data_IF_135998365373
#
_entry.id   IF_135998365373
#
_cell.length_a   1.000
_cell.length_b   1.000
_cell.length_c   1.000
_cell.angle_alpha   90.00
_cell.angle_beta   90.00
_cell.angle_gamma   90.00
#
_symmetry.space_group_name_H-M   'P 1'
#
loop_
_entity.id
_entity.type
_entity.pdbx_description
1 polymer ?
#
# COMPACT_ATOMS: atom_id res chain seq x y z
N UNK A 1 78.57 -21.90 -8.33
CA UNK A 1 77.97 -22.37 -8.34
C UNK A 1 76.94 -21.79 -6.90
N UNK A 2 77.20 -21.40 -6.11
CA UNK A 2 76.19 -20.67 -5.14
C UNK A 2 75.44 -19.57 -5.26
N UNK A 3 75.75 -18.46 -6.00
CA UNK A 3 74.89 -17.41 -6.68
C UNK A 3 73.77 -18.18 -7.63
N UNK A 4 73.64 -19.34 -8.07
CA UNK A 4 72.53 -19.91 -8.53
C UNK A 4 71.69 -20.66 -7.93
N UNK A 5 71.85 -21.12 -6.60
CA UNK A 5 71.54 -21.85 -5.94
C UNK A 5 70.48 -20.74 -4.61
N UNK A 6 71.04 -19.36 -4.72
CA UNK A 6 70.50 -18.37 -4.15
C UNK A 6 69.78 -17.82 -5.11
N UNK A 7 69.95 -17.05 -6.46
CA UNK A 7 68.34 -16.90 -7.50
C UNK A 7 67.67 -17.83 -7.17
N UNK A 8 67.74 -19.00 -7.79
CA UNK A 8 66.15 -20.62 -7.31
C UNK A 8 65.73 -20.03 -6.28
N UNK A 9 66.29 -19.89 -5.20
CA UNK A 9 65.61 -20.16 -3.80
C UNK A 9 64.49 -18.52 -3.76
N UNK A 10 64.95 -17.29 -4.18
CA UNK A 10 64.21 -16.02 -4.33
C UNK A 10 63.08 -16.14 -4.92
N UNK A 11 63.32 -17.06 -6.13
CA UNK A 11 62.35 -17.23 -7.07
C UNK A 11 61.40 -17.92 -6.83
N UNK A 12 61.59 -18.77 -5.92
CA UNK A 12 60.58 -20.07 -5.33
C UNK A 12 60.13 -18.93 -4.19
N UNK A 13 60.73 -18.43 -3.38
CA UNK A 13 59.84 -17.32 -2.50
C UNK A 13 58.90 -16.50 -3.00
N UNK A 14 59.44 -15.89 -4.35
CA UNK A 14 58.67 -14.55 -5.22
C UNK A 14 57.10 -15.20 -5.61
N UNK A 15 57.85 -16.41 -6.21
CA UNK A 15 56.44 -17.31 -6.37
C UNK A 15 54.96 -18.02 -5.30
N UNK A 16 55.99 -18.06 -4.43
CA UNK A 16 55.11 -18.40 -3.17
C UNK A 16 54.30 -17.23 -2.71
N UNK A 17 55.21 -16.20 -2.64
CA UNK A 17 54.35 -15.07 -2.67
C UNK A 17 53.39 -14.49 -3.35
N UNK A 18 53.78 -14.58 -4.72
CA UNK A 18 52.39 -14.57 -5.73
C UNK A 18 51.55 -14.95 -5.43
N UNK A 19 51.64 -16.60 -5.25
CA UNK A 19 50.85 -17.78 -4.96
C UNK A 19 50.15 -17.21 -3.48
N UNK A 20 50.60 -16.81 -2.31
CA UNK A 20 49.58 -16.85 -1.44
C UNK A 20 48.79 -15.72 -1.51
N UNK A 21 48.94 -14.60 -2.57
CA UNK A 21 48.07 -13.14 -2.59
C UNK A 21 47.04 -13.58 -3.74
N UNK A 22 47.08 -14.76 -4.25
CA UNK A 22 45.73 -15.12 -5.05
C UNK A 22 44.80 -15.64 -4.40
N UNK A 23 44.95 -16.28 -2.98
CA UNK A 23 44.21 -17.16 -2.41
C UNK A 23 43.42 -16.57 -0.88
N UNK A 24 43.51 -15.20 -1.01
CA UNK A 24 42.83 -14.20 -0.39
C UNK A 24 41.68 -13.28 -0.56
N UNK A 25 41.33 -13.20 -1.69
CA UNK A 25 40.01 -12.76 -2.70
C UNK A 25 39.37 -13.58 -2.74
N UNK A 26 38.83 -14.20 -2.00
CA UNK A 26 37.13 -14.68 -2.06
C UNK A 26 36.29 -13.57 -2.02
N UNK A 27 36.18 -13.46 -2.66
CA UNK A 27 35.06 -11.89 -3.31
C UNK A 27 34.08 -12.87 -2.69
N UNK A 28 33.42 -12.74 -1.43
CA UNK A 28 32.41 -13.07 -1.16
C UNK A 28 31.14 -12.63 -1.87
N UNK A 29 30.76 -13.48 -2.88
CA UNK A 29 29.56 -12.73 -3.45
C UNK A 29 28.98 -12.09 -3.06
N UNK A 30 28.54 -10.69 -2.90
CA UNK A 30 28.27 -9.83 -2.60
C UNK A 30 26.68 -9.60 -2.97
N UNK A 31 25.86 -10.78 -3.00
CA UNK A 31 24.22 -11.21 -3.43
C UNK A 31 23.39 -11.17 -2.60
N UNK A 32 22.53 -9.99 -2.71
CA UNK A 32 21.16 -9.49 -1.92
C UNK A 32 20.47 -10.08 -2.40
N UNK A 33 19.46 -10.86 -1.67
CA UNK A 33 18.00 -11.43 -1.80
C UNK A 33 17.27 -10.96 -0.20
N UNK A 34 16.07 -11.41 -0.53
CA UNK A 34 15.40 -11.46 0.62
C UNK A 34 15.79 -12.50 1.63
N UNK A 35 15.50 -12.49 2.87
CA UNK A 35 15.94 -13.53 4.14
C UNK A 35 17.42 -13.20 4.59
N UNK A 36 18.24 -12.63 3.59
CA UNK A 36 19.93 -12.36 4.05
C UNK A 36 19.76 -11.45 5.29
N UNK A 37 20.76 -11.89 5.70
CA UNK A 37 21.13 -11.48 6.91
C UNK A 37 22.17 -10.10 6.99
N UNK A 38 22.44 -9.19 6.85
CA UNK A 38 23.56 -7.95 7.23
C UNK A 38 23.30 -7.00 8.54
N UNK A 39 24.91 -6.13 8.49
CA UNK A 39 24.60 -5.98 9.20
C UNK A 39 24.34 -4.31 8.73
N UNK A 40 24.84 -3.72 7.31
CA UNK A 40 24.96 -2.40 6.66
C UNK A 40 24.40 -2.96 5.66
N UNK A 41 23.32 -1.85 4.64
CA UNK A 41 23.54 -2.03 3.01
C UNK A 41 24.35 -1.55 2.47
N UNK A 42 25.44 -1.36 2.74
CA UNK A 42 26.90 -0.80 2.83
C UNK A 42 27.63 -2.05 2.19
N UNK A 43 27.48 -3.10 2.88
CA UNK A 43 27.77 -4.22 2.88
C UNK A 43 27.93 -5.06 1.30
N UNK A 44 26.75 -4.49 0.69
CA UNK A 44 26.25 -5.24 -0.39
C UNK A 44 26.92 -4.40 -1.41
N UNK A 45 27.83 -3.50 -1.04
CA UNK A 45 28.37 -1.92 -2.12
C UNK A 45 29.72 -2.24 -3.06
N UNK A 46 29.71 -2.26 -3.88
CA UNK A 46 31.22 -2.31 -4.79
C UNK A 46 32.26 -1.16 -4.41
N UNK A 47 31.50 0.27 -4.72
CA UNK A 47 32.59 1.17 -3.92
C UNK A 47 31.54 2.13 -3.52
N UNK A 48 32.08 2.99 -2.33
CA UNK A 48 31.57 3.59 -1.34
C UNK A 48 31.81 4.89 -1.56
N UNK A 49 31.11 5.94 -1.62
CA UNK A 49 31.55 7.25 -1.97
C UNK A 49 30.94 8.24 -0.94
N UNK A 50 32.00 8.65 0.54
CA UNK A 50 31.71 9.27 1.22
C UNK A 50 31.72 10.75 1.18
N UNK A 51 30.73 12.08 1.08
CA UNK A 51 30.92 12.81 1.01
C UNK A 51 30.86 14.09 2.26
N UNK A 52 32.09 14.40 1.95
CA UNK A 52 32.91 15.35 3.22
C UNK A 52 32.47 16.34 2.95
N UNK A 53 31.72 17.04 2.04
CA UNK A 53 30.99 18.12 2.80
C UNK A 53 29.95 18.70 3.61
N UNK A 54 30.16 17.92 4.55
CA UNK A 54 29.45 18.48 6.10
C UNK A 54 27.48 17.94 5.81
N UNK A 55 27.62 17.56 4.67
CA UNK A 55 25.74 17.51 4.65
C UNK A 55 25.39 15.69 4.57
N UNK A 56 26.61 14.77 4.98
CA UNK A 56 26.77 13.53 5.31
C UNK A 56 25.67 12.44 4.37
N UNK A 57 25.98 12.92 3.44
CA UNK A 57 25.67 11.79 2.02
C UNK A 57 26.42 10.85 1.59
N UNK A 58 26.24 9.31 2.03
CA UNK A 58 26.90 8.28 1.75
C UNK A 58 25.98 7.94 -0.14
N UNK A 59 26.80 7.88 -1.22
CA UNK A 59 26.69 7.36 -1.99
C UNK A 59 27.31 5.77 -1.85
N UNK A 60 26.78 4.90 -2.80
CA UNK A 60 27.10 3.96 -2.88
C UNK A 60 26.85 3.48 -4.39
N UNK A 61 27.98 2.56 -5.25
CA UNK A 61 27.83 1.68 -6.39
C UNK A 61 27.88 0.55 -6.39
N UNK A 62 26.60 -0.18 -6.35
CA UNK A 62 26.18 -1.12 -6.48
C UNK A 62 25.81 -2.83 -7.94
N UNK A 63 26.39 -3.76 -7.84
CA UNK A 63 25.84 -4.32 -9.06
C UNK A 63 24.71 -5.07 -9.13
N UNK A 64 25.14 -5.83 -7.32
CA UNK A 64 24.23 -6.93 -6.74
C UNK A 64 23.05 -6.04 -6.44
N UNK A 65 23.14 -5.14 -6.21
CA UNK A 65 21.94 -4.32 -5.85
C UNK A 65 20.90 -3.90 -6.88
N UNK A 66 21.88 -3.37 -7.68
CA UNK A 66 21.24 -3.29 -9.06
C UNK A 66 20.36 -4.24 -9.64
N UNK A 67 21.05 -5.35 -9.84
CA UNK A 67 20.84 -6.56 -10.50
C UNK A 67 19.32 -7.17 -9.60
N UNK A 68 19.30 -7.06 -8.15
CA UNK A 68 18.47 -7.48 -7.32
C UNK A 68 16.77 -6.51 -7.65
N UNK A 69 16.99 -5.19 -7.46
CA UNK A 69 15.89 -4.26 -7.67
C UNK A 69 15.57 -3.99 -9.44
N UNK A 70 16.46 -4.78 -10.24
CA UNK A 70 16.68 -4.82 -11.43
C UNK A 70 16.43 -3.58 -12.44
N UNK A 71 17.67 -2.50 -12.05
CA UNK A 71 17.51 -1.27 -12.26
C UNK A 71 18.68 -0.92 -13.38
N UNK A 72 18.57 -0.20 -14.56
CA UNK A 72 19.58 0.27 -14.87
C UNK A 72 20.98 1.11 -15.14
N UNK A 73 20.77 1.80 -13.27
CA UNK A 73 21.43 2.61 -13.15
C UNK A 73 21.78 1.73 -11.90
N UNK A 74 23.39 1.95 -11.63
CA UNK A 74 24.43 0.90 -10.38
C UNK A 74 24.58 1.69 -9.52
N UNK A 75 24.25 3.30 -9.44
CA UNK A 75 24.46 3.62 -8.04
C UNK A 75 23.20 4.59 -7.26
N UNK A 76 23.35 4.60 -6.12
CA UNK A 76 22.72 5.18 -5.12
C UNK A 76 23.09 5.70 -4.35
N UNK A 77 22.30 6.79 -3.77
CA UNK A 77 22.22 7.43 -2.45
C UNK A 77 21.76 7.02 -1.10
N UNK A 78 22.38 6.98 0.10
CA UNK A 78 22.00 6.38 1.11
C UNK A 78 20.94 7.18 1.86
N UNK A 79 20.14 7.16 2.02
CA UNK A 79 19.00 8.61 2.60
C UNK A 79 18.95 8.39 3.95
N UNK A 80 18.13 7.46 4.05
CA UNK A 80 17.67 7.57 5.89
C UNK A 80 17.41 5.77 6.50
N UNK A 81 17.30 5.63 7.58
CA UNK A 81 16.83 4.51 8.53
C UNK A 81 16.34 5.06 9.63
N UNK A 82 15.01 4.61 9.16
CA UNK A 82 14.05 4.37 10.32
C UNK A 82 12.79 3.47 11.08
N UNK A 83 13.23 3.42 12.16
CA UNK A 83 12.33 2.23 12.41
C UNK A 83 10.66 2.57 12.22
N UNK A 84 10.21 1.59 12.15
CA UNK A 84 8.46 1.59 12.02
C UNK A 84 7.84 1.72 12.97
N UNK A 85 6.80 2.44 12.92
CA UNK A 85 6.19 3.31 14.37
C UNK A 85 5.26 1.95 14.70
N UNK A 86 4.91 1.28 16.00
CA UNK A 86 4.13 0.31 16.50
C UNK A 86 4.59 -1.28 15.75
N UNK A 87 5.91 -1.27 15.44
CA UNK A 87 6.03 -2.50 14.89
C UNK A 87 7.61 -2.84 15.43
N UNK A 88 7.29 -3.98 16.49
CA UNK A 88 8.57 -4.33 17.06
C UNK A 88 9.64 -4.91 16.14
N UNK A 89 10.82 -3.94 16.05
CA UNK A 89 11.84 -4.51 15.62
C UNK A 89 12.16 -4.49 14.00
N UNK A 90 10.76 -3.72 13.34
CA UNK A 90 10.96 -3.57 11.95
C UNK A 90 11.41 -2.46 11.89
N UNK A 91 12.60 -1.81 10.79
CA UNK A 91 12.61 -0.66 10.22
C UNK A 91 12.87 -0.75 8.77
N UNK A 92 12.75 0.11 8.17
CA UNK A 92 13.67 0.52 6.96
C UNK A 92 14.50 1.31 6.46
N UNK A 93 15.78 1.00 5.24
CA UNK A 93 16.58 1.67 4.75
C UNK A 93 16.53 2.43 3.68
N UNK A 94 16.52 3.63 2.87
CA UNK A 94 15.83 3.92 1.67
C UNK A 94 17.17 3.80 1.22
N UNK A 95 17.19 3.48 -0.21
CA UNK A 95 17.83 3.85 -1.21
C UNK A 95 17.43 5.00 -2.59
N UNK A 96 18.00 6.17 -3.12
CA UNK A 96 17.32 6.62 -4.04
C UNK A 96 18.46 6.35 -4.90
N UNK A 97 17.80 5.75 -6.27
CA UNK A 97 18.63 5.83 -7.44
C UNK A 97 18.76 7.25 -7.97
N UNK A 98 20.23 6.74 -8.80
CA UNK A 98 20.68 7.96 -9.57
C UNK A 98 21.27 7.50 -10.25
N UNK A 99 21.80 8.71 -11.53
CA UNK A 99 22.64 8.32 -12.90
C UNK A 99 23.86 8.06 -13.23
N UNK A 100 24.55 9.02 -12.01
CA UNK A 100 25.68 8.51 -11.93
C UNK A 100 26.33 8.71 -10.16
N UNK A 101 27.36 8.80 -10.17
CA UNK A 101 28.20 9.65 -9.00
C UNK A 101 27.75 11.27 -8.87
N UNK A 102 28.03 11.90 -9.89
CA UNK A 102 27.72 13.27 -9.80
C UNK A 102 26.19 14.05 -9.71
N UNK A 103 25.38 12.91 -9.29
CA UNK A 103 23.86 13.22 -9.57
C UNK A 103 23.68 12.94 -7.97
N UNK A 104 23.80 14.29 -7.59
CA UNK A 104 23.81 14.59 -5.82
C UNK A 104 22.26 15.52 -5.26
N UNK A 105 21.73 15.48 -6.49
CA UNK A 105 20.05 16.10 -5.87
C UNK A 105 19.67 15.05 -5.60
N UNK A 106 19.35 15.60 -4.28
CA UNK A 106 18.21 14.55 -3.36
C UNK A 106 16.23 14.72 -3.42
N UNK A 107 16.12 13.68 -2.83
CA UNK A 107 14.39 14.12 -2.78
C UNK A 107 13.06 13.43 -3.64
N UNK A 108 11.99 13.60 -3.80
CA UNK A 108 11.14 13.05 -4.59
C UNK A 108 11.45 13.04 -6.35
N UNK A 109 12.53 13.74 -6.78
CA UNK A 109 12.70 13.82 -8.43
C UNK A 109 13.71 12.63 -8.53
N UNK A 110 13.77 11.39 -7.81
CA UNK A 110 14.19 10.34 -7.81
C UNK A 110 13.42 9.08 -7.40
N UNK A 111 13.67 8.00 -8.18
CA UNK A 111 12.83 6.65 -8.15
C UNK A 111 13.37 6.59 -6.62
N UNK A 112 12.90 5.86 -5.77
CA UNK A 112 13.26 5.20 -4.55
C UNK A 112 13.04 3.87 -3.57
N UNK A 113 13.57 3.26 -2.95
CA UNK A 113 13.84 1.43 -2.50
C UNK A 113 13.75 1.72 -1.24
N UNK A 114 12.81 1.49 -0.64
CA UNK A 114 12.83 1.31 1.02
C UNK A 114 13.37 -0.52 0.85
N UNK A 115 14.18 -0.67 1.90
CA UNK A 115 14.49 -2.22 2.13
C UNK A 115 13.86 -1.97 3.41
N UNK A 116 12.74 -2.75 3.60
CA UNK A 116 11.68 -3.91 4.50
C UNK A 116 12.85 -4.46 5.72
N UNK A 117 12.96 -4.05 6.53
CA UNK A 117 14.14 -4.96 7.43
C UNK A 117 13.73 -5.23 9.06
N UNK A 118 13.90 -6.60 9.48
CA UNK A 118 14.05 -6.87 10.76
C UNK A 118 14.73 -6.93 11.43
N UNK A 119 15.40 -6.89 12.72
CA UNK A 119 16.39 -6.21 13.62
C UNK A 119 16.82 -8.19 14.53
N UNK A 120 17.97 -8.12 13.99
CA UNK A 120 18.17 -9.89 14.45
C UNK A 120 19.65 -9.35 15.45
N UNK A 121 19.78 -8.92 16.27
CA UNK A 121 20.56 -8.38 17.65
C UNK A 121 21.53 -7.14 16.68
N UNK A 122 22.69 -7.58 16.28
CA UNK A 122 23.35 -6.47 15.69
C UNK A 122 23.27 -6.62 14.01
N UNK A 123 22.64 -7.41 13.75
CA UNK A 123 22.50 -7.41 12.17
C UNK A 123 20.71 -7.43 12.03
N UNK A 124 20.99 -6.83 10.46
CA UNK A 124 19.35 -7.12 9.67
C UNK A 124 18.93 -8.04 9.08
N UNK A 125 17.86 -8.52 8.88
CA UNK A 125 17.31 -9.83 7.89
C UNK A 125 16.33 -8.61 7.18
N UNK A 126 16.70 -8.62 5.73
CA UNK A 126 15.88 -8.28 4.51
C UNK A 126 14.44 -8.57 4.45
N UNK A 127 13.56 -8.46 4.91
CA UNK A 127 12.18 -9.21 4.69
C UNK A 127 11.50 -8.74 3.49
N UNK A 128 11.67 -7.68 2.58
CA UNK A 128 10.98 -7.13 1.33
C UNK A 128 11.49 -5.70 1.29
N UNK A 129 10.68 -5.21 -0.15
CA UNK A 129 11.24 -3.76 -0.97
C UNK A 129 9.94 -3.62 -1.10
N UNK A 130 10.24 -2.03 -1.17
CA UNK A 130 8.65 -1.26 -1.55
C UNK A 130 9.43 0.03 -2.72
N UNK A 131 9.34 -0.05 -3.74
CA UNK A 131 9.73 1.27 -4.91
C UNK A 131 8.61 2.29 -4.62
N UNK A 132 9.32 3.60 -4.27
CA UNK A 132 8.76 4.78 -4.40
C UNK A 132 8.97 4.92 -6.29
N UNK A 133 8.03 5.49 -6.67
CA UNK A 133 8.09 6.62 -7.98
C UNK A 133 8.75 7.87 -8.00
N UNK A 134 9.30 7.67 -9.06
CA UNK A 134 9.73 8.91 -9.44
C UNK A 134 8.42 10.49 -9.51
N UNK A 135 8.56 11.48 -8.34
CA UNK A 135 7.60 12.30 -8.16
C UNK A 135 6.57 11.82 -7.29
N UNK A 136 6.74 11.23 -6.24
CA UNK A 136 5.76 10.53 -5.41
C UNK A 136 6.99 10.50 -3.93
N UNK A 137 5.62 11.22 -3.05
CA UNK A 137 6.68 11.27 -1.26
C UNK A 137 5.60 9.91 -0.98
N UNK A 138 6.60 9.41 -0.14
CA UNK A 138 5.52 7.90 1.15
C UNK A 138 5.48 8.11 2.42
N UNK A 139 4.77 8.30 3.25
CA UNK A 139 4.69 8.71 4.88
C UNK A 139 4.29 7.54 5.84
N UNK A 140 4.31 7.26 6.70
CA UNK A 140 4.64 6.06 7.32
C UNK A 140 2.81 6.24 8.06
N UNK A 141 1.77 5.50 8.18
CA UNK A 141 0.25 5.72 8.59
C UNK A 141 -0.15 4.14 9.31
N UNK A 142 -1.24 4.95 10.49
CA UNK A 142 -1.73 4.07 11.21
C UNK A 142 -3.19 3.63 10.59
N UNK A 143 -3.50 2.66 10.75
CA UNK A 143 -5.23 1.80 10.32
C UNK A 143 -5.24 0.67 11.41
N UNK A 144 -6.92 1.03 11.41
CA UNK A 144 -7.46 -0.48 12.02
C UNK A 144 -7.77 -1.69 10.73
N UNK A 145 -7.12 -2.55 11.75
CA UNK A 145 -7.25 -3.93 10.99
C UNK A 145 -8.38 -4.80 11.64
N UNK A 146 -9.91 -4.63 11.95
CA UNK A 146 -10.57 -4.92 13.31
C UNK A 146 -10.33 -4.21 13.89
N UNK A 147 -9.98 -5.06 15.14
CA UNK A 147 -9.57 -4.30 17.24
C UNK A 147 -8.10 -4.22 17.06
N UNK A 148 -7.30 -4.21 16.14
CA UNK A 148 -5.86 -4.45 16.01
C UNK A 148 -5.07 -3.00 15.41
N UNK A 149 -4.86 -2.04 15.88
CA UNK A 149 -4.22 -0.86 15.21
C UNK A 149 -2.49 -1.49 14.46
N UNK A 150 -2.34 -0.96 13.40
CA UNK A 150 -1.31 -1.51 12.46
C UNK A 150 -1.07 -0.46 11.47
N UNK A 151 0.47 -0.38 11.23
CA UNK A 151 1.22 0.24 10.39
C UNK A 151 1.39 -0.34 9.15
N UNK A 152 1.32 1.14 8.35
CA UNK A 152 1.60 1.13 7.16
C UNK A 152 2.21 1.83 6.15
N UNK A 153 3.00 2.06 5.10
CA UNK A 153 3.45 2.95 4.14
C UNK A 153 2.39 3.59 3.25
N UNK A 154 1.85 4.73 2.93
CA UNK A 154 1.34 5.47 2.01
C UNK A 154 2.46 5.82 1.03
N UNK A 155 1.82 5.94 -0.24
CA UNK A 155 2.49 6.70 -1.52
C UNK A 155 1.70 7.44 -1.60
N UNK A 156 2.28 8.85 -1.84
CA UNK A 156 1.26 9.97 -2.44
C UNK A 156 1.72 11.23 -2.85
N UNK A 157 1.62 12.06 -3.09
CA UNK A 157 1.68 13.46 -4.07
C UNK A 157 1.53 14.46 -3.03
N UNK A 158 3.20 14.98 -2.29
CA UNK A 158 3.02 15.98 -1.12
C UNK A 158 3.17 17.73 -1.45
N UNK A 159 1.98 18.15 -0.90
CA UNK A 159 2.04 19.30 -1.59
C UNK A 159 2.02 20.26 -0.49
N UNK A 160 3.43 21.15 0.10
CA UNK A 160 3.49 22.12 0.45
C UNK A 160 3.95 23.54 0.02
N UNK A 161 2.33 24.27 0.92
CA UNK A 161 2.00 25.80 0.98
C UNK A 161 2.54 25.75 2.09
N UNK A 162 2.66 27.39 2.04
CA UNK A 162 3.36 27.90 3.68
C UNK A 162 1.97 27.98 4.51
N UNK A 163 0.83 27.60 4.34
CA UNK A 163 -0.42 27.28 5.22
C UNK A 163 -1.31 26.20 5.13
N UNK A 164 -1.12 25.78 4.18
CA UNK A 164 -1.70 24.36 3.87
C UNK A 164 -0.91 23.25 3.15
N UNK A 165 -0.60 22.28 4.01
CA UNK A 165 -0.07 20.97 3.77
C UNK A 165 -1.32 19.85 3.49
N UNK A 166 -0.71 19.29 2.04
CA UNK A 166 -1.62 18.35 1.60
C UNK A 166 -1.26 17.22 1.58
N UNK A 167 -1.31 15.88 1.84
CA UNK A 167 -0.65 14.55 1.31
C UNK A 167 -1.81 13.95 0.42
N UNK A 168 -1.63 13.51 -1.01
CA UNK A 168 -2.29 13.19 -1.96
C UNK A 168 -2.27 11.62 -1.62
N UNK A 169 -2.85 10.82 -0.99
CA UNK A 169 -3.01 8.95 -1.44
C UNK A 169 -2.89 8.79 -3.17
N UNK A 170 -2.19 7.77 -3.02
CA UNK A 170 -2.04 6.95 -4.46
C UNK A 170 -1.95 5.47 -4.39
N UNK A 171 -0.85 5.29 -2.96
CA UNK A 171 -1.46 3.94 -2.65
C UNK A 171 -0.98 3.64 -1.60
N UNK A 172 -1.82 2.38 -0.72
CA UNK A 172 -1.44 2.04 0.38
C UNK A 172 -0.63 0.74 0.95
N UNK A 173 -0.06 0.33 1.33
CA UNK A 173 0.78 -0.85 2.05
C UNK A 173 0.51 -1.38 3.33
N UNK A 174 0.25 -2.03 3.80
CA UNK A 174 0.34 -2.54 5.23
C UNK A 174 1.69 -3.31 5.60
N UNK A 175 2.10 -2.85 6.62
CA UNK A 175 3.01 -3.93 7.13
C UNK A 175 2.53 -5.11 7.89
N UNK A 176 3.33 -6.39 7.35
CA UNK A 176 2.64 -7.54 8.81
C UNK A 176 4.03 -7.30 9.60
N UNK A 177 3.69 -8.34 11.08
CA UNK A 177 4.22 -8.33 12.18
C UNK A 177 5.60 -8.82 11.98
N UNK A 178 6.14 -9.63 10.92
CA UNK A 178 7.23 -10.12 10.42
C UNK A 178 8.04 -8.78 9.51
N UNK A 179 7.35 -7.80 9.26
CA UNK A 179 7.86 -7.14 7.94
C UNK A 179 7.25 -7.42 6.44
N UNK A 180 6.69 -8.18 6.35
CA UNK A 180 6.13 -8.54 4.42
C UNK A 180 5.02 -7.12 4.64
N UNK A 181 5.07 -6.53 3.05
CA UNK A 181 4.54 -5.66 2.82
C UNK A 181 3.32 -6.15 1.90
N UNK A 182 1.76 -5.82 2.39
CA UNK A 182 0.76 -6.05 1.41
C UNK A 182 0.12 -4.81 1.29
N UNK A 183 -0.21 -5.05 0.15
CA UNK A 183 -1.41 -4.14 -0.72
C UNK A 183 -2.11 -3.46 -0.10
N UNK A 184 -3.02 -2.75 0.09
CA UNK A 184 -4.06 -2.16 0.87
C UNK A 184 -5.14 -1.46 -0.73
N UNK A 185 -6.57 -1.46 -0.20
CA UNK A 185 -7.08 -0.79 -0.89
C UNK A 185 -7.46 0.83 -0.74
N UNK A 186 -7.61 2.03 -1.07
CA UNK A 186 -7.56 2.94 -0.59
C UNK A 186 -8.78 3.52 0.01
N UNK A 187 -9.75 2.52 -0.15
CA UNK A 187 -10.72 2.84 1.26
C UNK A 187 -10.17 2.05 2.87
N UNK A 188 -8.95 1.98 2.74
CA UNK A 188 -8.57 1.26 4.22
C UNK A 188 -8.49 2.72 5.23
N UNK A 189 -9.40 2.13 6.18
CA UNK A 189 -9.77 3.79 7.58
C UNK A 189 -8.54 3.80 7.71
N UNK A 190 -7.44 5.08 7.16
CA UNK A 190 -7.01 5.68 7.87
C UNK A 190 -6.94 6.87 9.18
N UNK A 191 -6.73 6.40 10.48
CA UNK A 191 -6.84 7.73 11.65
C UNK A 191 -5.75 8.57 11.98
N UNK A 192 -4.16 8.08 11.22
CA UNK A 192 -3.08 9.32 11.45
C UNK A 192 -2.20 8.58 9.88
N UNK A 193 -1.62 9.59 9.75
CA UNK A 193 -0.59 10.06 8.49
C UNK A 193 0.03 11.29 8.42
N UNK A 194 1.10 11.05 9.24
CA UNK A 194 1.71 12.43 9.27
C UNK A 194 2.24 12.82 7.97
N UNK A 195 2.64 13.92 7.50
CA UNK A 195 3.77 14.45 6.32
C UNK A 195 4.75 13.63 6.53
N UNK A 196 5.23 13.94 5.24
CA UNK A 196 6.18 12.54 5.01
C UNK A 196 7.71 13.61 5.77
N UNK A 197 8.56 12.75 6.42
CA UNK A 197 9.54 12.85 7.15
C UNK A 197 10.55 13.91 6.81
N UNK A 198 10.85 13.91 5.51
CA UNK A 198 11.63 14.72 4.81
C UNK A 198 10.99 16.28 4.78
N UNK A 199 9.79 16.61 5.12
CA UNK A 199 9.62 17.96 5.57
C UNK A 199 8.56 18.32 6.59
N UNK A 200 9.40 17.84 7.64
CA UNK A 200 9.16 17.65 9.37
C UNK A 200 10.22 19.25 9.28
N UNK A 201 9.48 20.35 10.20
CA UNK A 201 9.58 21.74 10.05
C UNK A 201 9.62 21.86 11.48
N UNK A 202 10.14 22.98 11.78
CA UNK A 202 10.73 22.99 13.56
C UNK A 202 9.36 23.88 14.14
N UNK A 203 8.36 23.92 13.33
CA UNK A 203 6.89 24.73 13.39
C UNK A 203 6.01 23.48 12.64
N UNK A 204 4.77 22.95 13.50
CA UNK A 204 3.79 22.41 12.86
C UNK A 204 3.17 23.48 11.68
N UNK A 205 2.21 23.06 10.95
CA UNK A 205 1.56 23.59 10.27
C UNK A 205 0.36 24.07 10.46
N UNK A 206 -0.30 25.30 10.45
CA UNK A 206 -1.55 25.77 10.33
C UNK A 206 -2.85 24.60 10.89
N UNK A 207 -2.66 23.84 9.59
CA UNK A 207 -3.51 23.01 8.95
C UNK A 207 -3.08 22.01 8.15
N UNK A 208 -3.12 20.58 8.83
CA UNK A 208 -2.20 19.89 7.86
C UNK A 208 -3.66 18.50 7.35
N UNK A 209 -3.77 18.15 6.10
CA UNK A 209 -4.73 16.91 5.53
C UNK A 209 -4.09 15.95 4.95
N UNK A 210 -4.54 15.01 4.87
CA UNK A 210 -4.03 13.54 3.90
C UNK A 210 -5.49 13.68 2.92
N UNK A 211 -5.93 13.72 1.83
CA UNK A 211 -6.43 13.34 0.99
C UNK A 211 -6.44 12.13 0.29
N UNK A 212 -7.44 10.91 -0.06
CA UNK A 212 -6.74 10.38 -1.24
C UNK A 212 -7.00 10.94 -2.69
N UNK A 213 -6.33 10.72 -3.17
CA UNK A 213 -6.76 10.32 -5.07
C UNK A 213 -7.37 9.22 -5.49
N UNK A 214 -8.40 9.08 -4.76
CA UNK A 214 -9.77 9.17 -5.00
C UNK A 214 -9.48 9.71 -6.07
N UNK A 215 -9.96 9.60 -7.73
CA UNK A 215 -11.29 10.26 -8.28
C UNK A 215 -12.38 9.23 -7.29
N UNK A 216 -12.09 10.55 -6.13
CA UNK A 216 -13.71 10.61 -6.03
C UNK A 216 -14.22 11.34 -7.16
N UNK A 217 -14.69 10.35 -8.15
CA UNK A 217 -15.97 10.66 -8.85
C UNK A 217 -16.54 11.48 -7.88
N UNK A 218 -16.66 13.11 -8.50
CA UNK A 218 -17.03 14.11 -7.65
C UNK A 218 -19.13 13.55 -7.97
N UNK A 219 -18.95 12.25 -8.49
CA UNK A 219 -21.01 11.90 -8.30
C UNK A 219 -20.71 10.94 -7.30
N UNK A 220 -19.76 10.63 -6.10
CA UNK A 220 -20.05 9.79 -4.82
C UNK A 220 -20.46 10.70 -4.11
N UNK A 221 -20.55 11.55 -3.65
CA UNK A 221 -21.01 12.31 -2.50
C UNK A 221 -22.60 11.92 -2.55
N UNK A 222 -22.76 10.70 -2.59
CA UNK A 222 -23.90 10.23 -2.58
C UNK A 222 -24.89 11.11 -1.41
N UNK A 223 -25.95 11.97 -1.65
CA UNK A 223 -26.30 13.03 -0.75
C UNK A 223 -27.28 12.66 0.55
N UNK A 224 -26.90 13.24 2.05
CA UNK A 224 -27.17 12.39 2.63
C UNK A 224 -28.89 12.57 3.01
N UNK A 225 -29.39 12.89 2.15
CA UNK A 225 -30.98 12.60 2.00
C UNK A 225 -31.23 10.93 1.34
N UNK A 226 -30.42 10.41 1.09
CA UNK A 226 -30.39 8.99 1.04
C UNK A 226 -30.01 7.90 2.14
N UNK A 227 -29.39 8.88 3.25
CA UNK A 227 -29.00 8.13 3.99
C UNK A 227 -29.98 7.35 5.02
N UNK A 228 -29.37 6.11 5.35
CA UNK A 228 -31.06 5.45 6.13
C UNK A 228 -31.06 3.91 5.91
N UNK A 229 -31.95 3.14 6.87
CA UNK A 229 -31.90 1.45 6.56
C UNK A 229 -33.49 1.54 5.94
N UNK A 230 -33.27 1.04 5.15
CA UNK A 230 -34.45 1.00 3.69
C UNK A 230 -34.78 -0.92 4.08
N UNK A 231 -36.40 -0.91 4.35
CA UNK A 231 -36.80 -2.11 4.02
C UNK A 231 -37.65 -2.29 2.58
N UNK A 232 -37.32 -3.53 1.70
CA UNK A 232 -38.50 -3.84 0.82
C UNK A 232 -39.88 -4.04 1.73
N UNK A 233 -40.53 -3.27 1.37
CA UNK A 233 -42.18 -3.82 1.70
C UNK A 233 -42.64 -5.15 0.95
N UNK A 234 -42.43 -6.51 1.34
CA UNK A 234 -42.82 -7.67 0.71
C UNK A 234 -44.45 -7.83 1.20
N UNK A 235 -45.28 -8.48 0.71
CA UNK A 235 -47.02 -9.15 0.72
C UNK A 235 -46.36 -10.04 1.90
N UNK A 236 -46.80 -10.23 2.82
CA UNK A 236 -46.96 -11.64 3.79
C UNK A 236 -47.31 -12.57 3.21
N UNK A 237 -46.62 -13.69 3.37
CA UNK A 237 -46.84 -14.77 2.50
C UNK A 237 -47.58 -15.82 3.72
N UNK A 238 -48.55 -16.55 3.04
CA UNK A 238 -49.14 -17.52 3.98
C UNK A 238 -48.10 -18.84 4.45
N UNK A 239 -46.78 -18.92 3.80
CA UNK A 239 -45.99 -19.74 4.06
C UNK A 239 -44.67 -18.97 4.86
N UNK A 240 -44.48 -19.16 6.27
CA UNK A 240 -42.98 -18.46 6.81
C UNK A 240 -41.83 -18.80 5.76
N UNK A 241 -41.77 -19.94 5.20
CA UNK A 241 -40.45 -19.97 4.57
C UNK A 241 -40.54 -19.16 3.16
N UNK A 242 -41.74 -18.09 2.85
CA UNK A 242 -41.19 -17.98 1.63
C UNK A 242 -41.13 -16.40 1.96
N UNK A 243 -41.06 -15.89 3.20
CA UNK A 243 -40.75 -14.73 3.80
C UNK A 243 -39.30 -14.50 3.74
N UNK A 244 -39.25 -13.24 3.27
CA UNK A 244 -37.74 -13.13 2.97
C UNK A 244 -37.57 -11.55 3.32
N UNK A 245 -36.63 -11.23 4.23
CA UNK A 245 -36.21 -9.59 4.84
C UNK A 245 -35.33 -9.45 3.95
N UNK A 246 -35.63 -8.05 2.79
CA UNK A 246 -34.63 -7.62 1.91
C UNK A 246 -34.12 -6.31 2.77
N UNK A 247 -32.70 -6.17 3.21
CA UNK A 247 -32.52 -4.53 3.61
C UNK A 247 -31.63 -4.05 2.78
N UNK A 248 -31.77 -2.59 2.67
CA UNK A 248 -30.79 -1.73 2.28
C UNK A 248 -30.02 -0.44 3.12
N UNK A 249 -29.02 -1.08 3.40
CA UNK A 249 -28.15 0.41 4.60
C UNK A 249 -27.82 1.51 3.50
N UNK A 250 -27.87 2.48 3.63
CA UNK A 250 -27.14 3.46 3.17
C UNK A 250 -26.42 4.56 4.21
N UNK A 251 -24.83 4.42 4.44
CA UNK A 251 -24.38 5.64 5.16
C UNK A 251 -23.66 6.36 4.05
N UNK A 252 -22.75 7.22 4.86
CA UNK A 252 -21.51 8.10 4.06
C UNK A 252 -20.33 7.55 3.83
N UNK A 253 -20.28 6.11 4.50
CA UNK A 253 -19.11 5.20 3.91
C UNK A 253 -19.14 3.99 2.96
N UNK A 254 -20.64 3.53 3.49
CA UNK A 254 -21.08 2.33 2.47
C UNK A 254 -22.63 2.15 2.41
N UNK A 255 -22.64 1.14 0.82
CA UNK A 255 -24.10 0.91 1.10
C UNK A 255 -23.86 -0.45 0.91
N UNK A 256 -24.63 -1.23 2.11
CA UNK A 256 -24.81 -2.49 2.21
C UNK A 256 -26.23 -3.19 1.62
N UNK A 257 -26.44 -4.12 0.86
CA UNK A 257 -27.47 -4.88 0.85
C UNK A 257 -27.30 -6.09 1.45
N UNK A 258 -28.97 -6.53 1.98
CA UNK A 258 -28.89 -8.15 2.44
C UNK A 258 -30.26 -8.21 2.71
N UNK A 259 -30.20 -9.58 1.81
CA UNK A 259 -31.66 -10.86 1.52
C UNK A 259 -31.10 -12.11 2.63
N UNK A 260 -32.23 -12.10 3.47
CA UNK A 260 -32.33 -13.46 4.50
C UNK A 260 -34.02 -13.81 4.53
N UNK A 261 -33.65 -15.08 4.35
CA UNK A 261 -35.06 -15.99 4.57
C UNK A 261 -34.78 -17.88 4.69
N UNK A 262 -35.29 -18.22 4.38
CA UNK A 262 -35.63 -19.92 4.50
C UNK A 262 -34.54 -20.48 3.39
N UNK A 263 -33.19 -20.82 3.70
CA UNK A 263 -32.14 -21.13 2.97
C UNK A 263 -31.47 -20.06 2.20
N UNK A 264 -31.49 -18.63 1.76
CA UNK A 264 -30.88 -17.96 1.30
C UNK A 264 -30.45 -16.91 2.99
N UNK A 265 -29.23 -16.20 2.49
CA UNK A 265 -28.51 -15.21 3.41
C UNK A 265 -27.68 -14.99 1.83
N UNK A 266 -27.81 -13.34 1.83
CA UNK A 266 -26.61 -12.79 0.76
C UNK A 266 -26.08 -11.48 1.74
N UNK A 267 -24.93 -10.96 1.89
CA UNK A 267 -24.85 -9.51 1.87
C UNK A 267 -23.84 -8.95 1.14
N UNK A 268 -23.91 -8.24 0.60
CA UNK A 268 -23.48 -7.63 -0.54
C UNK A 268 -22.67 -6.07 -0.14
N UNK A 269 -21.21 -5.38 -0.76
CA UNK A 269 -21.22 -4.34 -0.38
C UNK A 269 -21.72 -4.03 -2.38
N UNK A 270 -22.18 -2.66 -1.82
CA UNK A 270 -22.38 -1.74 -3.28
C UNK A 270 -21.51 -0.85 -3.29
N UNK A 271 -21.66 -0.59 -4.52
CA UNK A 271 -21.42 1.44 -5.14
C UNK A 271 -23.21 1.79 -5.57
N UNK A 272 -22.50 3.15 -4.82
CA UNK A 272 -23.32 4.03 -5.40
C UNK A 272 -23.12 5.51 -6.25
N UNK A 273 -23.92 5.70 -7.07
CA UNK A 273 -24.07 7.09 -8.18
C UNK A 273 -25.70 7.93 -8.03
N UNK A 274 -24.72 8.63 -7.78
CA UNK A 274 -26.52 10.01 -7.78
C UNK A 274 -26.31 10.49 -8.61
N UNK A 275 -26.98 10.26 -9.86
CA UNK A 275 -27.72 11.02 -11.20
C UNK A 275 -29.28 11.34 -11.05
N UNK A 276 -29.37 12.57 -12.09
CA UNK A 276 -30.87 13.08 -11.56
C UNK A 276 -31.96 12.67 -10.74
N UNK A 277 -31.52 12.95 -9.59
CA UNK A 277 -31.97 13.32 -8.08
C UNK A 277 -32.57 11.35 -7.78
N UNK A 278 -32.09 10.73 -8.75
CA UNK A 278 -31.98 9.07 -8.35
C UNK A 278 -30.67 8.41 -7.82
N UNK A 279 -30.41 7.47 -7.37
CA UNK A 279 -29.57 6.90 -6.51
C UNK A 279 -29.66 5.20 -7.44
N UNK A 280 -28.25 5.49 -8.40
CA UNK A 280 -28.23 4.26 -8.94
C UNK A 280 -27.28 3.27 -8.27
N UNK A 281 -27.31 1.77 -8.26
CA UNK A 281 -26.57 0.88 -7.41
C UNK A 281 -25.99 -0.24 -8.37
N UNK A 282 -24.79 -0.65 -8.26
CA UNK A 282 -23.99 -1.62 -8.74
C UNK A 282 -23.18 -2.32 -7.47
N UNK A 283 -23.27 -3.88 -8.00
CA UNK A 283 -22.23 -4.67 -7.41
C UNK A 283 -20.90 -4.34 -6.89
N UNK A 284 -20.56 -4.70 -5.72
CA UNK A 284 -18.79 -3.83 -5.52
C UNK A 284 -18.27 -5.67 -5.56
N UNK A 285 -18.73 -6.06 -4.06
CA UNK A 285 -18.04 -7.41 -3.35
C UNK A 285 -19.29 -8.02 -2.23
N UNK A 286 -19.04 -9.73 -2.17
CA UNK A 286 -20.18 -10.02 -1.16
C UNK A 286 -18.88 -9.53 0.22
N UNK A 287 -19.58 -9.37 1.28
CA UNK A 287 -19.71 -9.66 2.56
C UNK A 287 -19.45 -10.31 3.41
N UNK A 288 -20.80 -11.51 2.92
CA UNK A 288 -20.67 -12.80 3.68
C UNK A 288 -21.61 -13.54 2.88
N UNK A 289 -21.37 -15.16 2.85
CA UNK A 289 -21.86 -16.15 2.27
C UNK A 289 -21.09 -15.95 0.63
N UNK A 290 -21.69 -17.41 0.09
CA UNK A 290 -21.04 -17.11 -0.96
C UNK A 290 -21.96 -16.44 -2.33
N UNK A 291 -21.60 -15.80 -3.66
CA UNK A 291 -21.66 -15.40 -4.28
C UNK A 291 -22.98 -15.94 -5.19
N UNK A 292 -24.13 -15.20 -5.04
CA UNK A 292 -25.43 -15.97 -5.90
C UNK A 292 -25.26 -15.96 -7.38
N UNK A 293 -25.38 -16.90 -8.22
CA UNK A 293 -25.49 -17.30 -9.60
C UNK A 293 -26.10 -16.34 -10.45
N UNK A 294 -27.13 -15.20 -10.36
CA UNK A 294 -27.28 -14.28 -10.36
C UNK A 294 -26.69 -12.82 -10.63
N UNK A 295 -25.45 -12.74 -9.86
CA UNK A 295 -24.18 -12.11 -9.83
C UNK A 295 -23.49 -12.23 -11.32
N UNK A 296 -23.37 -13.36 -12.05
CA UNK A 296 -23.07 -14.15 -13.12
C UNK A 296 -23.77 -13.25 -14.26
N UNK A 297 -25.30 -12.90 -14.41
CA UNK A 297 -26.08 -12.34 -14.86
C UNK A 297 -26.18 -11.05 -15.14
N UNK A 298 -26.35 -10.18 -13.49
CA UNK A 298 -26.35 -8.80 -13.35
C UNK A 298 -25.61 -8.88 -12.13
N UNK A 299 -25.08 -7.31 -12.54
CA UNK A 299 -24.04 -6.60 -11.31
C UNK A 299 -24.75 -5.53 -11.31
N UNK A 300 -26.10 -5.14 -11.72
CA UNK A 300 -27.15 -3.92 -11.88
C UNK A 300 -28.19 -4.36 -10.76
N UNK A 301 -28.09 -3.51 -9.61
CA UNK A 301 -29.15 -3.24 -8.48
C UNK A 301 -29.77 -2.24 -8.78
N UNK A 302 -29.93 -1.77 -9.97
CA UNK A 302 -30.82 -0.66 -10.58
C UNK A 302 -30.78 0.57 -9.59
N UNK A 303 -31.95 1.17 -9.61
CA UNK A 303 -32.13 2.58 -8.90
C UNK A 303 -33.14 2.93 -8.17
N UNK A 304 -32.84 3.94 -7.16
CA UNK A 304 -33.68 3.92 -6.26
C UNK A 304 -34.21 5.61 -6.51
N UNK A 305 -35.13 5.81 -6.82
CA UNK A 305 -36.02 7.43 -6.04
C UNK A 305 -37.04 7.64 -5.43
N UNK A 306 -37.37 9.17 -4.73
CA UNK A 306 -38.49 9.01 -4.51
C UNK A 306 -39.21 9.53 -5.28
N UNK A 307 -40.99 9.16 -5.14
CA UNK A 307 -41.67 10.05 -5.67
C UNK A 307 -42.55 11.10 -5.37
N UNK A 308 -42.16 11.60 -3.99
CA UNK A 308 -42.91 12.56 -3.49
C UNK A 308 -43.45 12.14 -2.12
N UNK A 309 -43.76 10.75 -2.45
CA UNK A 309 -44.39 10.40 -1.18
C UNK A 309 -43.76 8.89 -0.55
N UNK A 310 -43.04 7.94 -1.13
CA UNK A 310 -42.49 6.50 -1.27
C UNK A 310 -40.88 6.58 -1.68
N UNK A 311 -39.93 5.90 -1.24
CA UNK A 311 -38.95 5.27 -1.90
C UNK A 311 -39.27 4.17 -2.75
N UNK A 312 -39.00 4.17 -3.91
CA UNK A 312 -39.47 3.13 -4.86
C UNK A 312 -37.84 2.55 -5.23
N UNK A 313 -37.67 1.67 -5.54
CA UNK A 313 -36.22 0.39 -6.07
C UNK A 313 -37.02 -0.09 -7.59
N UNK A 314 -36.61 0.23 -8.56
CA UNK A 314 -36.43 -0.71 -9.45
C UNK A 314 -34.76 -1.53 -9.81
N UNK A 315 -34.56 -2.91 -9.49
CA UNK A 315 -33.51 -3.23 -9.00
C UNK A 315 -33.69 -5.07 -9.57
N UNK A 316 -32.70 -4.99 -10.92
CA UNK A 316 -32.63 -5.89 -12.10
C UNK A 316 -32.49 -7.06 -11.31
N UNK A 317 -31.54 -6.60 -10.54
CA UNK A 317 -30.97 -7.88 -9.59
C UNK A 317 -32.13 -8.68 -9.01
N UNK A 318 -33.03 -8.10 -8.16
CA UNK A 318 -34.06 -8.56 -7.41
C UNK A 318 -35.34 -9.13 -8.48
N UNK A 319 -35.12 -8.75 -9.97
CA UNK A 319 -36.35 -9.39 -10.86
C UNK A 319 -36.03 -10.75 -11.32
N UNK A 320 -34.84 -11.12 -10.93
CA UNK A 320 -34.25 -12.50 -10.94
C UNK A 320 -34.83 -13.61 -9.72
N UNK A 321 -35.11 -12.93 -8.56
CA UNK A 321 -36.13 -13.73 -7.77
C UNK A 321 -37.53 -13.36 -7.44
N UNK A 322 -37.81 -12.16 -8.25
CA UNK A 322 -39.19 -11.80 -8.35
C UNK A 322 -40.19 -11.27 -9.44
N UNK A 323 -41.12 -11.61 -10.08
CA UNK A 323 -41.65 -10.80 -11.17
C UNK A 323 -42.32 -9.19 -11.01
N UNK A 324 -41.52 -8.62 -10.13
CA UNK A 324 -41.78 -7.47 -9.70
C UNK A 324 -40.72 -6.25 -10.47
N UNK A 325 -41.32 -5.30 -11.41
CA UNK A 325 -40.79 -4.36 -11.85
C UNK A 325 -40.24 -3.67 -11.10
N UNK A 326 -40.93 -2.75 -9.94
CA UNK A 326 -40.49 -1.94 -8.53
C UNK A 326 -40.97 -2.48 -7.51
N UNK A 327 -40.20 -1.93 -6.28
CA UNK A 327 -40.16 -2.13 -4.66
C UNK A 327 -40.00 -1.16 -4.01
N UNK A 328 -40.93 -1.10 -3.01
CA UNK A 328 -41.68 -0.18 -2.22
C UNK A 328 -40.23 -0.37 -1.07
N UNK A 329 -39.78 0.40 -0.93
CA UNK A 329 -38.71 0.87 0.54
C UNK A 329 -39.22 1.70 1.41
N UNK A 330 -39.42 0.72 2.72
CA UNK A 330 -39.43 1.44 3.97
C UNK A 330 -38.36 1.94 4.67
N UNK A 331 -38.20 3.38 4.73
CA UNK A 331 -36.92 4.30 5.40
C UNK A 331 -37.15 4.03 6.94
N UNK A 332 -36.74 2.90 7.88
CA UNK A 332 -36.86 3.03 9.30
C UNK A 332 -35.86 4.39 9.83
N UNK A 333 -36.52 5.91 10.44
CA UNK A 333 -35.88 6.14 11.13
C UNK A 333 -34.99 6.30 12.04
#
# INVERSE_FOLDING_TARGET
MLQNKIKQKIKIIVYFFILLNFNSCQSQEKNIALGITYNNITNFSDVIYDDYSGVGITQIKSESISSFLNTKSRYFILWNEENISNTNNISFTELALINSKDDIKSGKEKIRYLFIERKKGKNKELIDTLKIPKGFDYSQFNYKSGNVDKTGIAIGKYSNSTKKESFELYELYGISNVGKITRLPLSTIIYDCPPPTYYLREYEPEEYTYKTKQEYNKNKIISSKWFGIYHVISKESKDWREDKSITLSISKDSIIYEIAGYQIYQKYLLTGKEVDNKLLLSYSKYLDSSESAILEKTKDFGNIYFDGKKYLWESPYLDFYYDNKQYILNKMQ
#
